data_IF_354602026213
#
_entry.id   IF_354602026213
#
_cell.length_a   1.000
_cell.length_b   1.000
_cell.length_c   1.000
_cell.angle_alpha   90.00
_cell.angle_beta   90.00
_cell.angle_gamma   90.00
#
_symmetry.space_group_name_H-M   'P 1'
#
loop_
_entity.id
_entity.type
_entity.pdbx_description
1 polymer ?
#
# COMPACT_ATOMS: atom_id res chain seq x y z
N UNK A 1 22.55 -22.08 5.28
CA UNK A 1 20.97 -21.71 5.38
C UNK A 1 21.10 -20.37 6.07
N UNK A 2 21.84 -19.43 6.35
CA UNK A 2 21.71 -18.14 6.88
C UNK A 2 21.70 -17.15 5.22
N UNK A 3 20.61 -16.37 6.42
CA UNK A 3 20.25 -14.67 5.42
C UNK A 3 18.66 -15.57 5.22
N UNK A 4 17.44 -15.69 5.80
CA UNK A 4 16.62 -15.24 5.78
C UNK A 4 15.83 -14.35 6.98
N UNK A 5 16.82 -14.33 8.01
CA UNK A 5 15.93 -13.95 9.39
C UNK A 5 16.31 -11.98 9.65
N UNK A 6 17.62 -11.22 8.83
CA UNK A 6 18.08 -10.12 8.95
C UNK A 6 16.83 -8.91 7.89
N UNK A 7 15.83 -9.66 7.72
CA UNK A 7 14.91 -8.57 6.91
C UNK A 7 13.93 -8.13 8.11
N UNK A 8 14.42 -8.03 9.22
CA UNK A 8 13.26 -7.15 10.23
C UNK A 8 13.58 -5.50 10.49
N UNK A 9 15.04 -5.25 10.49
CA UNK A 9 15.37 -3.61 10.53
C UNK A 9 15.77 -3.13 9.63
N UNK A 10 15.35 -3.76 8.28
CA UNK A 10 15.36 -3.17 7.30
C UNK A 10 14.63 -2.08 6.60
N UNK A 11 13.15 -2.95 6.98
CA UNK A 11 12.04 -2.40 6.26
C UNK A 11 11.78 -0.49 7.06
N UNK A 12 11.85 -0.59 7.80
CA UNK A 12 11.92 0.47 8.65
C UNK A 12 13.15 1.73 8.63
N UNK A 13 14.22 0.93 8.79
CA UNK A 13 15.62 1.98 8.43
C UNK A 13 15.51 2.28 6.78
N UNK A 14 15.21 1.79 5.82
CA UNK A 14 15.41 1.67 4.54
C UNK A 14 14.21 2.96 4.18
N UNK A 15 13.09 3.04 5.01
CA UNK A 15 11.72 4.17 4.67
C UNK A 15 12.49 4.99 4.90
N UNK A 16 13.05 5.46 5.85
CA UNK A 16 13.28 6.32 6.75
C UNK A 16 15.21 6.76 5.80
N UNK A 17 15.67 5.84 5.53
CA UNK A 17 16.77 6.64 4.63
C UNK A 17 16.50 7.38 3.26
N UNK A 18 15.35 6.76 2.73
CA UNK A 18 14.58 6.89 1.51
C UNK A 18 14.14 8.18 1.44
N UNK A 19 13.91 8.43 2.68
CA UNK A 19 13.27 10.17 2.35
C UNK A 19 14.42 11.22 2.42
N UNK A 20 15.49 11.05 1.81
CA UNK A 20 16.36 11.77 1.68
C UNK A 20 16.61 12.37 0.38
N UNK A 21 16.23 11.25 -0.97
CA UNK A 21 17.12 11.03 -2.29
C UNK A 21 15.67 10.59 -3.20
N UNK A 22 14.21 10.50 -2.71
CA UNK A 22 12.96 10.53 -3.31
C UNK A 22 13.25 9.14 -4.39
N UNK A 23 14.11 7.98 -4.01
CA UNK A 23 13.36 6.66 -4.52
C UNK A 23 14.36 5.50 -3.56
N UNK A 24 13.43 4.86 -3.38
CA UNK A 24 13.72 3.32 -2.56
C UNK A 24 13.71 2.39 -2.91
N UNK A 25 15.41 1.88 -3.07
CA UNK A 25 15.73 0.37 -3.47
C UNK A 25 15.56 -0.62 -2.97
N UNK A 26 14.29 -1.23 -3.02
CA UNK A 26 14.21 -2.38 -2.57
C UNK A 26 14.06 -3.88 -3.05
N UNK A 27 15.19 -4.49 -3.08
CA UNK A 27 15.89 -5.62 -3.23
C UNK A 27 16.28 -5.49 -4.83
N UNK A 28 16.86 -4.89 -4.92
CA UNK A 28 18.11 -3.89 -6.27
C UNK A 28 16.58 -3.43 -7.43
N UNK A 29 15.36 -3.43 -6.55
CA UNK A 29 14.41 -2.35 -7.69
C UNK A 29 14.09 -1.01 -7.36
N UNK A 30 14.13 -0.17 -7.66
CA UNK A 30 13.88 1.36 -7.41
C UNK A 30 11.98 1.71 -7.19
N UNK A 31 11.74 2.06 -6.17
CA UNK A 31 10.53 2.46 -6.26
C UNK A 31 10.68 4.23 -6.28
N UNK A 32 10.31 5.29 -6.83
CA UNK A 32 9.89 6.61 -6.83
C UNK A 32 9.05 6.94 -5.37
N UNK A 33 9.66 7.63 -4.96
CA UNK A 33 9.22 8.19 -3.96
C UNK A 33 8.83 9.65 -4.24
N UNK A 34 7.31 10.65 -4.24
CA UNK A 34 7.29 12.11 -3.80
C UNK A 34 6.70 12.73 -2.88
N UNK A 35 7.15 14.05 -2.43
CA UNK A 35 6.64 14.35 -1.37
C UNK A 35 5.99 15.32 -1.90
N UNK A 36 4.88 15.54 -1.36
CA UNK A 36 3.74 16.25 -1.37
C UNK A 36 3.14 17.29 -0.13
N UNK A 37 3.58 18.47 -0.08
CA UNK A 37 2.76 19.02 1.49
C UNK A 37 2.85 18.59 2.90
N UNK A 38 4.02 17.70 2.65
CA UNK A 38 4.27 17.33 4.19
C UNK A 38 3.92 15.41 4.18
N UNK A 39 3.56 14.49 3.06
CA UNK A 39 3.05 13.38 3.22
C UNK A 39 3.95 12.53 1.79
N UNK A 40 4.27 11.38 2.04
CA UNK A 40 5.48 10.98 1.61
C UNK A 40 4.27 9.65 0.46
N UNK A 41 4.26 10.12 -0.91
CA UNK A 41 3.93 9.38 -2.11
C UNK A 41 4.47 8.61 -2.41
N UNK A 42 3.81 7.26 -2.94
CA UNK A 42 4.85 5.94 -3.85
C UNK A 42 4.20 5.60 -5.05
N UNK A 43 4.78 5.39 -5.68
CA UNK A 43 4.79 4.93 -7.43
C UNK A 43 3.79 3.70 -6.82
N UNK A 44 2.83 3.91 -7.14
CA UNK A 44 1.93 2.76 -7.27
C UNK A 44 2.27 1.54 -8.98
N UNK A 45 2.84 2.19 -9.85
CA UNK A 45 2.73 1.65 -10.94
C UNK A 45 4.45 1.22 -10.93
N UNK A 46 5.35 2.33 -10.45
CA UNK A 46 6.88 1.00 -9.77
C UNK A 46 6.60 -0.05 -9.58
N UNK A 47 6.07 -0.15 -8.43
CA UNK A 47 5.63 -1.49 -7.23
C UNK A 47 4.97 -2.24 -8.14
N UNK A 48 3.56 -2.30 -9.15
CA UNK A 48 2.86 -3.03 -10.14
C UNK A 48 4.38 -3.60 -10.70
N UNK A 49 4.98 -2.83 -10.93
CA UNK A 49 6.06 -3.18 -12.61
C UNK A 49 6.36 -4.50 -12.08
N UNK A 50 7.32 -4.83 -10.47
CA UNK A 50 7.95 -5.19 -10.00
C UNK A 50 7.42 -7.02 -10.20
N UNK A 51 5.89 -7.07 -10.09
CA UNK A 51 5.34 -8.04 -10.16
C UNK A 51 4.79 -8.60 -11.80
N UNK A 52 4.40 -7.68 -12.26
CA UNK A 52 3.91 -7.87 -13.88
C UNK A 52 3.95 -6.74 -14.80
N UNK A 53 5.26 -6.69 -16.15
CA UNK A 53 4.97 -5.52 -16.83
C UNK A 53 3.57 -4.89 -17.30
N UNK A 54 2.34 -5.90 -17.18
CA UNK A 54 1.06 -5.40 -17.28
C UNK A 54 0.88 -4.70 -15.85
N UNK A 55 0.98 -3.35 -15.40
CA UNK A 55 1.22 -2.96 -14.39
C UNK A 55 -0.49 -2.28 -14.36
N UNK A 56 -1.18 -1.74 -15.17
CA UNK A 56 -2.36 -1.33 -15.38
C UNK A 56 -3.15 -2.31 -15.01
N UNK A 57 -3.34 -3.24 -15.43
CA UNK A 57 -4.22 -4.33 -14.93
C UNK A 57 -3.92 -4.92 -13.86
N UNK A 58 -2.68 -5.08 -13.21
CA UNK A 58 -2.88 -5.34 -11.89
C UNK A 58 -3.65 -4.04 -11.21
N UNK A 59 -3.66 -3.32 -11.33
CA UNK A 59 -4.26 -1.56 -10.14
C UNK A 59 -5.46 -1.91 -10.66
N UNK A 60 -6.17 -2.24 -11.92
CA UNK A 60 -7.31 -2.38 -12.06
C UNK A 60 -8.08 -3.68 -11.25
N UNK A 61 -7.03 -4.45 -10.99
CA UNK A 61 -7.71 -5.63 -10.40
C UNK A 61 -7.68 -5.68 -9.02
N UNK A 62 -6.69 -5.00 -8.99
CA UNK A 62 -7.02 -4.43 -7.01
C UNK A 62 -8.47 -3.45 -6.98
N UNK A 63 -8.74 -3.05 -7.83
CA UNK A 63 -9.67 -1.73 -7.35
C UNK A 63 -11.18 -2.35 -7.44
N UNK A 64 -11.00 -3.84 -8.09
CA UNK A 64 -12.40 -4.94 -8.31
C UNK A 64 -12.76 -5.38 -7.03
N UNK A 65 -11.62 -5.16 -6.12
CA UNK A 65 -11.69 -5.86 -4.62
C UNK A 65 -12.59 -4.94 -3.96
N UNK A 66 -13.31 -6.16 -3.00
CA UNK A 66 -14.28 -5.29 -2.43
C UNK A 66 -13.42 -4.98 -0.80
N UNK A 67 -12.52 -5.73 -0.52
CA UNK A 67 -11.34 -5.15 0.59
C UNK A 67 -10.76 -3.67 0.33
N UNK A 68 -10.36 -4.40 -0.68
CA UNK A 68 -10.14 -2.37 -1.76
C UNK A 68 -10.09 -1.46 -1.52
N UNK A 69 -11.40 -1.31 -2.16
CA UNK A 69 -12.27 -0.06 -2.07
C UNK A 69 -12.37 0.05 -1.12
N UNK A 70 -13.09 -1.10 0.11
CA UNK A 70 -13.34 -0.69 1.57
C UNK A 70 -12.13 0.27 2.82
N UNK A 71 -10.94 -0.42 2.33
CA UNK A 71 -10.07 0.20 3.02
C UNK A 71 -9.56 1.58 2.34
N UNK A 72 -10.13 2.01 0.79
CA UNK A 72 -9.92 3.49 0.23
C UNK A 72 -10.62 4.53 0.72
N UNK A 73 -11.83 3.72 0.81
CA UNK A 73 -12.95 4.62 1.35
C UNK A 73 -12.70 5.00 3.30
N UNK A 74 -12.02 4.07 3.36
CA UNK A 74 -12.34 4.19 4.91
C UNK A 74 -10.88 4.87 5.46
N UNK A 75 -9.68 4.94 4.03
CA UNK A 75 -8.63 6.07 4.68
C UNK A 75 -9.29 7.64 3.94
N UNK A 76 -10.00 7.64 2.88
CA UNK A 76 -10.31 8.78 2.83
C UNK A 76 -11.06 9.52 3.50
N UNK A 77 -12.03 9.05 4.07
CA UNK A 77 -12.97 8.86 5.00
C UNK A 77 -12.48 9.91 6.29
N UNK A 78 -11.32 9.37 6.83
CA UNK A 78 -10.56 9.82 7.71
C UNK A 78 -9.85 11.05 7.98
N UNK A 79 -9.07 11.18 6.40
CA UNK A 79 -8.04 12.01 5.70
C UNK A 79 -8.44 13.55 4.50
N UNK A 80 -9.76 13.06 4.20
CA UNK A 80 -10.91 13.53 3.37
C UNK A 80 -11.71 14.74 3.65
N UNK A 81 -11.67 15.80 3.90
CA UNK A 81 -13.14 16.22 4.88
C UNK A 81 -14.17 16.66 3.55
N UNK A 82 -13.44 16.69 2.51
CA UNK A 82 -14.35 16.78 1.24
C UNK A 82 -14.70 15.27 0.05
N UNK A 83 -14.36 14.46 1.04
CA UNK A 83 -14.69 12.83 0.38
C UNK A 83 -16.54 12.84 0.29
N UNK A 84 -16.76 12.48 -1.58
CA UNK A 84 -18.03 11.99 -1.65
C UNK A 84 -18.49 10.43 -1.37
N UNK A 85 -19.06 10.70 0.04
CA UNK A 85 -19.20 9.21 0.31
C UNK A 85 -20.33 8.77 -0.28
N UNK A 86 -21.70 9.45 -0.72
CA UNK A 86 -22.61 9.12 -1.20
C UNK A 86 -21.90 8.14 -2.55
N UNK A 87 -20.90 9.23 -3.63
CA UNK A 87 -20.26 8.35 -4.78
C UNK A 87 -19.48 7.00 -4.26
N UNK A 88 -18.65 6.91 -3.23
CA UNK A 88 -18.07 5.85 -2.61
C UNK A 88 -18.94 4.76 -2.42
N UNK A 89 -20.11 4.80 -1.74
CA UNK A 89 -20.99 3.74 -1.51
C UNK A 89 -21.86 3.21 -2.45
N UNK A 90 -21.68 4.03 -3.58
CA UNK A 90 -22.03 3.32 -5.05
C UNK A 90 -21.17 2.67 -5.27
N UNK A 91 -20.38 3.08 -5.80
CA UNK A 91 -19.02 2.17 -5.81
C UNK A 91 -18.75 0.66 -5.51
N UNK A 92 -18.86 1.26 -3.94
CA UNK A 92 -18.63 0.22 -2.99
C UNK A 92 -19.66 -1.45 -3.15
N UNK A 93 -20.84 -1.17 -3.55
CA UNK A 93 -22.29 -1.88 -3.84
C UNK A 93 -22.08 -2.59 -4.82
N UNK A 94 -21.54 -1.62 -6.02
CA UNK A 94 -21.35 -2.37 -7.67
C UNK A 94 -19.60 -3.50 -7.60
N UNK A 95 -19.12 -3.04 -6.27
CA UNK A 95 -17.56 -3.84 -6.67
C UNK A 95 -17.72 -5.22 -6.55
N UNK A 96 -17.03 -5.97 -7.21
CA UNK A 96 -17.44 -7.43 -6.89
C UNK A 96 -18.22 -8.20 -7.80
N UNK A 97 -19.25 -7.18 -8.66
CA UNK A 97 -19.85 -7.94 -10.10
C UNK A 97 -18.63 -8.20 -11.13
N UNK A 98 -19.09 -9.11 -11.90
CA UNK A 98 -18.19 -9.58 -12.58
C UNK A 98 -17.67 -8.25 -13.91
N UNK A 99 -19.02 -8.27 -14.03
CA UNK A 99 -19.12 -7.08 -15.45
C UNK A 99 -18.57 -5.67 -14.87
N UNK A 100 -18.55 -4.92 -13.77
CA UNK A 100 -17.69 -3.80 -12.64
C UNK A 100 -16.20 -3.65 -13.46
N UNK A 101 -15.83 -2.51 -13.43
CA UNK A 101 -14.31 -1.90 -14.05
C UNK A 101 -14.51 -0.63 -13.53
N UNK A 102 -13.70 -0.09 -12.71
CA UNK A 102 -13.37 0.95 -12.13
C UNK A 102 -11.53 1.22 -12.52
N UNK A 103 -11.56 2.28 -12.90
CA UNK A 103 -10.28 3.12 -13.25
C UNK A 103 -9.61 4.08 -12.03
N UNK A 104 -8.21 4.29 -11.62
CA UNK A 104 -7.91 4.95 -10.56
C UNK A 104 -8.74 6.43 -10.91
N UNK A 105 -8.65 6.91 -11.94
CA UNK A 105 -9.17 8.05 -12.91
C UNK A 105 -10.26 8.54 -12.11
N UNK A 106 -11.19 7.37 -12.67
CA UNK A 106 -12.77 7.69 -12.20
C UNK A 106 -12.83 7.07 -10.99
N UNK A 107 -11.97 6.71 -10.03
CA UNK A 107 -12.20 6.67 -8.54
C UNK A 107 -12.04 8.26 -8.25
N UNK A 108 -10.85 8.71 -8.86
CA UNK A 108 -10.42 10.51 -8.03
C UNK A 108 -11.41 11.15 -8.87
N UNK A 109 -12.13 10.81 -9.98
CA UNK A 109 -13.13 12.06 -10.35
C UNK A 109 -14.27 12.06 -9.58
N UNK A 110 -15.02 10.55 -9.35
CA UNK A 110 -15.82 10.19 -8.99
C UNK A 110 -16.17 10.41 -7.24
N UNK A 111 -15.11 10.22 -6.47
CA UNK A 111 -14.80 10.60 -5.42
C UNK A 111 -14.16 11.68 -4.24
N UNK A 112 -13.74 12.53 -5.59
CA UNK A 112 -12.85 13.50 -4.78
C UNK A 112 -11.78 12.85 -4.23
N UNK A 113 -10.96 11.54 -4.21
CA UNK A 113 -10.26 11.13 -2.86
C UNK A 113 -8.84 11.95 -3.67
N UNK A 114 -8.17 12.14 -2.52
CA UNK A 114 -6.84 13.16 -2.32
C UNK A 114 -5.46 11.69 -1.74
N UNK A 115 -6.04 10.71 -1.37
CA UNK A 115 -4.72 9.73 -1.57
C UNK A 115 -4.55 9.31 -2.60
N UNK A 116 -5.09 8.89 -3.72
CA UNK A 116 -4.03 8.67 -4.77
C UNK A 116 -4.06 9.88 -5.98
N UNK A 117 -2.65 10.09 -6.86
CA UNK A 117 -2.63 10.84 -7.63
C UNK A 117 -2.18 10.30 -9.02
N UNK A 118 -2.77 10.43 -10.16
CA UNK A 118 -2.18 10.20 -11.63
C UNK A 118 -1.21 11.56 -11.88
N UNK A 119 0.00 11.21 -12.39
CA UNK A 119 0.50 12.48 -12.86
C UNK A 119 0.70 11.68 -14.47
N UNK A 120 0.46 12.51 -15.54
CA UNK A 120 1.10 12.46 -17.05
C UNK A 120 2.91 13.21 -17.32
N UNK A 121 3.54 12.30 -17.56
CA UNK A 121 4.59 13.01 -18.36
C UNK A 121 5.83 11.72 -18.00
N UNK A 122 6.98 12.19 -18.35
CA UNK A 122 8.19 11.46 -18.36
C UNK A 122 8.15 10.65 -17.54
N UNK A 123 8.02 11.10 -16.26
CA UNK A 123 7.97 10.54 -14.86
C UNK A 123 6.36 10.28 -14.35
N UNK A 124 5.48 10.45 -15.35
CA UNK A 124 4.48 9.49 -15.25
C UNK A 124 4.09 8.42 -14.45
N UNK A 125 2.28 8.09 -14.07
CA UNK A 125 1.90 6.96 -13.33
C UNK A 125 1.18 7.28 -12.30
N UNK A 126 0.52 6.60 -11.13
CA UNK A 126 -0.28 6.72 -10.44
C UNK A 126 0.38 6.15 -9.36
N UNK A 127 0.71 7.46 -8.20
CA UNK A 127 1.68 7.61 -6.97
C UNK A 127 -0.25 7.53 -5.74
N UNK A 128 0.16 6.88 -4.98
CA UNK A 128 -0.87 6.78 -3.66
C UNK A 128 0.12 7.12 -2.61
N UNK A 129 -0.48 7.80 -1.48
CA UNK A 129 -0.67 7.79 0.00
C UNK A 129 0.65 6.37 0.63
N UNK A 130 1.69 6.62 1.43
CA UNK A 130 2.19 5.71 2.00
C UNK A 130 1.47 4.66 2.28
N UNK A 131 0.45 4.50 3.35
CA UNK A 131 -0.76 3.42 3.60
C UNK A 131 -1.11 2.85 3.05
N UNK A 132 -1.79 3.56 1.26
CA UNK A 132 -2.66 2.99 0.27
C UNK A 132 -1.59 2.50 -0.41
N UNK A 133 -0.30 2.59 -0.42
CA UNK A 133 0.87 2.20 -1.20
C UNK A 133 1.07 1.00 -0.42
N UNK A 134 1.22 0.43 0.51
CA UNK A 134 1.46 -0.84 1.54
C UNK A 134 0.03 -1.19 1.69
N UNK A 135 -0.88 -1.38 1.17
CA UNK A 135 -2.09 -2.11 1.29
C UNK A 135 -1.92 -2.69 -0.67
N UNK A 136 -1.78 -1.75 -1.25
CA UNK A 136 -1.52 -2.25 -2.60
C UNK A 136 -0.61 -3.24 -2.61
N UNK A 137 0.54 -3.00 -1.92
CA UNK A 137 1.95 -3.79 -1.49
C UNK A 137 1.23 -5.43 -1.23
N UNK A 138 0.82 -5.63 0.31
CA UNK A 138 -0.21 -6.49 0.66
C UNK A 138 -0.82 -7.01 -0.13
N UNK A 139 -1.85 -6.63 -0.95
CA UNK A 139 -2.70 -7.28 -1.85
C UNK A 139 -1.93 -7.76 -3.08
N UNK A 140 -0.38 -7.69 -3.58
CA UNK A 140 0.05 -8.05 -4.50
C UNK A 140 0.78 -9.06 -3.48
N UNK A 141 1.84 -9.20 -2.52
CA UNK A 141 2.55 -10.22 -1.96
C UNK A 141 1.93 -10.41 -0.80
N UNK A 142 1.59 -11.46 -0.58
CA UNK A 142 1.14 -12.59 1.43
C UNK A 142 2.33 -12.54 1.86
N UNK A 143 3.41 -12.63 1.88
CA UNK A 143 4.81 -12.72 2.50
C UNK A 143 5.14 -10.75 2.76
N UNK A 144 4.28 -9.92 1.90
CA UNK A 144 4.92 -8.83 2.68
C UNK A 144 3.86 -8.31 3.73
N UNK A 145 2.58 -8.53 3.53
CA UNK A 145 1.47 -8.94 4.40
C UNK A 145 1.76 -9.31 5.70
N UNK A 146 2.37 -10.79 5.90
CA UNK A 146 2.69 -11.39 6.87
C UNK A 146 3.91 -10.40 7.81
N UNK A 147 4.56 -10.35 6.54
CA UNK A 147 5.69 -9.39 7.78
C UNK A 147 5.20 -7.97 8.30
N UNK A 148 4.26 -7.23 7.88
CA UNK A 148 3.87 -6.15 8.35
C UNK A 148 3.30 -6.42 9.48
N UNK A 149 2.20 -7.91 9.78
CA UNK A 149 1.62 -8.33 10.75
C UNK A 149 2.65 -8.79 12.08
N UNK A 150 3.69 -9.52 11.83
CA UNK A 150 4.77 -9.70 12.40
C UNK A 150 5.61 -8.46 12.91
N UNK A 151 5.67 -7.43 12.22
CA UNK A 151 6.68 -6.42 12.90
C UNK A 151 5.65 -5.11 14.10
N UNK A 152 4.11 -5.57 13.65
CA UNK A 152 2.95 -4.82 14.48
C UNK A 152 3.27 -5.83 15.62
N UNK A 153 3.56 -6.88 15.69
CA UNK A 153 3.56 -8.08 17.25
C UNK A 153 4.72 -7.67 17.93
N UNK A 154 5.95 -7.34 17.14
CA UNK A 154 7.21 -6.58 17.97
C UNK A 154 7.14 -5.30 18.19
N UNK A 155 6.46 -4.72 17.58
CA UNK A 155 6.57 -3.04 18.28
C UNK A 155 5.41 -2.93 19.26
N UNK A 156 4.38 -4.26 19.70
CA UNK A 156 3.77 -3.92 20.87
C UNK A 156 4.09 -4.70 21.52
N UNK A 157 5.74 -5.20 21.68
CA UNK A 157 6.34 -6.20 22.62
C UNK A 157 5.50 -7.42 22.93
N UNK A 158 4.82 -8.35 21.70
CA UNK A 158 3.88 -9.14 21.79
C UNK A 158 5.14 -10.56 22.06
N UNK A 159 5.19 -11.14 23.16
CA UNK A 159 6.20 -12.36 23.28
C UNK A 159 5.84 -13.25 22.66
N UNK A 160 6.10 -14.20 21.51
CA UNK A 160 5.65 -15.42 21.62
C UNK A 160 5.01 -16.32 21.78
N UNK A 161 3.69 -17.21 21.88
CA UNK A 161 3.24 -18.33 22.87
C UNK A 161 4.34 -19.33 23.40
N UNK A 162 4.99 -19.52 21.99
CA UNK A 162 6.16 -20.55 21.54
C UNK A 162 7.29 -20.28 22.30
N UNK A 163 7.41 -19.00 22.94
CA UNK A 163 8.65 -18.63 23.48
C UNK A 163 8.50 -19.25 24.94
N UNK A 164 7.19 -19.72 25.58
CA UNK A 164 6.85 -19.77 27.06
C UNK A 164 7.75 -20.52 27.76
N UNK A 165 7.46 -21.92 26.81
CA UNK A 165 8.52 -23.06 27.65
C UNK A 165 10.28 -22.99 27.81
N UNK A 166 10.41 -21.99 28.02
CA UNK A 166 11.69 -21.52 28.59
C UNK A 166 11.84 -20.51 29.19
N UNK A 167 10.62 -19.75 29.61
CA UNK A 167 10.42 -18.41 30.16
C UNK A 167 10.38 -19.18 31.99
N UNK A 168 11.64 -19.42 32.19
CA UNK A 168 11.64 -20.03 33.90
C UNK A 168 11.00 -18.11 34.35
N UNK A 169 10.01 -18.51 35.04
CA UNK A 169 9.39 -17.38 36.21
C UNK A 169 10.03 -18.30 37.58
N UNK A 170 11.13 -18.29 37.96
CA UNK A 170 11.25 -17.83 39.46
C UNK A 170 10.83 -17.49 40.13
#
# INVERSE_FOLDING_TARGET
MQAVWELPILLFSFIEMAKKQGILKVQGSEIRLYREQKEDFISLTDIARKFNPKTGQLILNWLRNRSSISFLGAWESLHNPNFNVLEFENIKNQTGDPTFTLSLTEWIEKTGALGIRSKKGRYGGTYAHQDIAFEFLSYLSPTFKLYVFKEHEKSLGYCPRSARSGCGCG
#
